data_IF_402660084054
#
_entry.id   IF_402660084054
#
_cell.length_a   1.000
_cell.length_b   1.000
_cell.length_c   1.000
_cell.angle_alpha   90.00
_cell.angle_beta   90.00
_cell.angle_gamma   90.00
#
_symmetry.space_group_name_H-M   'P 1'
#
loop_
_entity.id
_entity.type
_entity.pdbx_description
1 polymer ?
#
# COMPACT_ATOMS: atom_id res chain seq x y z
N UNK A 1 14.77 -38.09 -3.41
CA UNK A 1 15.66 -36.78 -3.94
C UNK A 1 15.00 -35.72 -4.48
N UNK A 2 14.34 -35.42 -5.14
CA UNK A 2 13.62 -34.75 -5.73
C UNK A 2 12.34 -34.39 -4.83
N UNK A 3 11.62 -35.65 -3.71
CA UNK A 3 10.68 -34.58 -3.01
C UNK A 3 10.90 -34.32 -1.77
N UNK A 4 11.87 -34.31 -1.18
CA UNK A 4 12.44 -33.75 -0.16
C UNK A 4 12.84 -31.63 -0.88
N UNK A 5 13.50 -31.63 -1.58
CA UNK A 5 13.93 -30.24 -2.76
C UNK A 5 12.14 -29.93 -2.69
N UNK A 6 11.39 -30.94 -3.00
CA UNK A 6 10.24 -29.94 -3.98
C UNK A 6 9.26 -29.87 -2.02
N UNK A 7 9.49 -30.36 -1.40
CA UNK A 7 9.16 -30.04 -0.13
C UNK A 7 9.41 -28.45 0.08
N UNK A 8 10.51 -28.23 0.47
CA UNK A 8 11.17 -27.46 0.80
C UNK A 8 10.81 -25.91 -0.39
N UNK A 9 10.67 -25.95 -1.27
CA UNK A 9 10.58 -25.72 -1.93
C UNK A 9 9.49 -24.73 -2.26
N UNK A 10 8.14 -25.93 -2.09
CA UNK A 10 6.67 -25.69 -1.78
C UNK A 10 6.14 -25.03 -0.41
N UNK A 11 7.44 -25.48 0.81
CA UNK A 11 7.21 -24.84 2.00
C UNK A 11 7.40 -23.69 1.82
N UNK A 12 8.59 -23.26 1.35
CA UNK A 12 9.05 -21.44 1.18
C UNK A 12 8.24 -20.86 0.05
N UNK A 13 7.68 -21.44 -1.10
CA UNK A 13 6.83 -20.62 -1.95
C UNK A 13 5.03 -20.44 -1.00
N UNK A 14 5.03 -21.37 -0.38
CA UNK A 14 3.68 -20.87 0.77
C UNK A 14 4.03 -19.80 1.97
N UNK A 15 5.13 -19.83 2.13
CA UNK A 15 5.43 -19.03 3.42
C UNK A 15 5.65 -17.26 2.20
N UNK A 16 6.39 -17.29 1.31
CA UNK A 16 6.28 -16.56 0.29
C UNK A 16 4.84 -15.86 -0.11
N UNK A 17 3.99 -16.56 -0.17
CA UNK A 17 2.45 -16.51 -0.64
C UNK A 17 1.36 -16.73 0.64
N UNK A 18 2.18 -16.79 2.05
CA UNK A 18 0.96 -16.47 3.01
C UNK A 18 0.24 -15.52 3.21
N UNK A 19 1.12 -14.43 3.14
CA UNK A 19 0.62 -13.18 2.41
C UNK A 19 -0.80 -13.10 1.37
N UNK A 20 -2.30 -12.45 1.73
CA UNK A 20 -3.29 -13.22 0.67
C UNK A 20 -2.85 -12.00 -0.62
N UNK A 21 -2.30 -12.15 -1.34
CA UNK A 21 -2.29 -11.66 -2.90
C UNK A 21 -3.85 -11.06 -2.93
N UNK A 22 -3.68 -9.94 -3.70
CA UNK A 22 -5.23 -9.66 -4.13
C UNK A 22 -4.91 -8.98 -5.80
N UNK A 23 -5.29 -8.40 -6.66
CA UNK A 23 -5.56 -7.82 -7.70
C UNK A 23 -5.86 -6.73 -7.82
N UNK A 24 -4.77 -5.99 -8.59
CA UNK A 24 -5.15 -4.21 -8.61
C UNK A 24 -6.27 -3.89 -9.79
N UNK A 25 -7.54 -3.24 -9.45
CA UNK A 25 -8.42 -3.45 -10.40
C UNK A 25 -8.17 -2.82 -12.03
N UNK A 26 -7.17 -2.10 -11.84
CA UNK A 26 -6.44 -1.07 -12.82
C UNK A 26 -5.07 -1.61 -13.45
N UNK A 27 -4.88 -2.16 -13.11
CA UNK A 27 -3.54 -2.58 -13.66
C UNK A 27 -4.17 -4.25 -14.24
N UNK A 28 -4.91 -5.08 -13.44
CA UNK A 28 -5.13 -6.45 -13.32
C UNK A 28 -3.61 -7.33 -12.80
N UNK A 29 -2.72 -6.52 -12.60
CA UNK A 29 -1.54 -7.34 -11.51
C UNK A 29 -1.82 -8.06 -10.20
N UNK A 30 -1.20 -8.98 -10.06
CA UNK A 30 -1.46 -9.63 -8.73
C UNK A 30 -0.68 -9.48 -8.11
N UNK A 31 -0.67 -8.98 -6.55
CA UNK A 31 0.33 -8.40 -5.84
C UNK A 31 0.09 -8.98 -4.00
N UNK A 32 1.36 -8.91 -3.51
CA UNK A 32 0.70 -8.92 -1.86
C UNK A 32 0.06 -7.95 -1.26
N UNK A 33 -0.70 -8.02 -0.53
CA UNK A 33 -2.01 -6.83 0.17
C UNK A 33 -0.99 -5.60 0.47
N UNK A 34 -0.16 -6.24 1.41
CA UNK A 34 0.84 -4.76 1.57
C UNK A 34 1.09 -4.22 0.48
N UNK A 35 1.46 -4.25 -0.96
CA UNK A 35 1.65 -3.54 -1.91
C UNK A 35 1.00 -2.43 -2.18
N UNK A 36 -0.46 -2.75 -1.97
CA UNK A 36 -1.47 -2.54 -2.65
C UNK A 36 -2.35 -1.00 -1.37
N UNK A 37 -3.10 -0.49 -1.98
CA UNK A 37 -3.87 0.39 -1.55
C UNK A 37 -5.20 -0.51 -1.29
N UNK A 38 -5.69 -0.64 -0.29
CA UNK A 38 -7.03 -1.01 -0.06
C UNK A 38 -8.19 -0.05 0.25
N UNK A 39 -9.22 1.02 -0.52
CA UNK A 39 -11.13 0.78 -0.57
C UNK A 39 -11.86 0.27 -0.42
N UNK A 40 -12.57 0.71 0.08
CA UNK A 40 -13.97 0.20 0.88
C UNK A 40 -14.54 1.08 0.71
N UNK A 41 -16.00 0.40 0.27
CA UNK A 41 -17.05 1.18 0.14
C UNK A 41 -17.82 1.31 1.45
N UNK A 42 -18.22 2.69 1.72
CA UNK A 42 -18.21 3.03 2.85
C UNK A 42 -20.02 3.19 3.33
N UNK A 43 -20.80 2.87 4.23
CA UNK A 43 -22.31 2.79 4.76
C UNK A 43 -23.27 3.76 3.79
N UNK A 44 -22.77 4.85 3.61
CA UNK A 44 -23.16 6.19 2.55
C UNK A 44 -22.63 5.82 0.93
N UNK A 45 -22.03 4.82 0.64
CA UNK A 45 -21.83 4.31 -0.43
C UNK A 45 -20.73 5.03 -1.26
N UNK A 46 -19.79 5.87 -0.07
CA UNK A 46 -18.55 6.35 -1.07
C UNK A 46 -17.53 6.19 -0.73
N UNK A 47 -16.66 6.08 -1.52
CA UNK A 47 -15.43 5.46 -1.56
C UNK A 47 -14.49 5.78 -0.61
N UNK A 48 -14.21 5.05 0.14
CA UNK A 48 -13.66 5.26 1.23
C UNK A 48 -11.63 4.63 1.09
N UNK A 49 -10.81 4.94 1.15
CA UNK A 49 -9.46 4.60 1.57
C UNK A 49 -9.34 3.83 2.67
N UNK A 50 -8.75 2.65 3.03
CA UNK A 50 -8.58 2.13 4.33
C UNK A 50 -7.14 1.64 4.31
N UNK A 51 -6.03 2.94 4.87
CA UNK A 51 -4.68 2.92 4.92
C UNK A 51 -4.64 1.47 6.05
N UNK A 52 -5.38 1.71 7.26
CA UNK A 52 -5.18 0.83 8.43
C UNK A 52 -5.42 -0.84 8.33
N UNK A 53 -6.09 -0.77 7.35
CA UNK A 53 -6.57 -2.04 6.55
C UNK A 53 -7.66 -2.66 8.01
N UNK A 54 -8.29 -1.65 8.53
CA UNK A 54 -9.50 -1.89 9.67
C UNK A 54 -10.81 -1.55 9.58
N UNK A 55 -11.10 -1.16 8.76
CA UNK A 55 -12.74 -0.71 8.03
C UNK A 55 -13.00 -2.26 7.57
N UNK A 56 -14.15 -2.20 8.29
CA UNK A 56 -15.25 -3.14 7.62
C UNK A 56 -15.60 -3.32 6.02
N UNK A 57 -16.32 -4.57 5.92
CA UNK A 57 -16.01 -4.51 4.27
C UNK A 57 -15.18 -5.00 3.41
N UNK A 58 -15.87 -5.51 2.48
CA UNK A 58 -14.68 -6.28 0.81
C UNK A 58 -13.69 -4.86 0.48
N UNK A 59 -12.60 -5.44 0.74
CA UNK A 59 -11.33 -4.71 0.08
C UNK A 59 -11.29 -4.33 -1.59
N UNK A 60 -11.73 -3.39 -1.89
CA UNK A 60 -11.24 -3.36 -3.32
C UNK A 60 -9.73 -2.89 -3.55
N UNK A 61 -8.81 -3.08 -4.46
CA UNK A 61 -7.12 -2.93 -4.10
C UNK A 61 -6.79 -2.55 -5.72
N UNK A 62 -6.12 -1.17 -5.24
CA UNK A 62 -5.22 -0.83 -6.39
C UNK A 62 -3.52 -0.24 -5.93
N UNK A 63 -3.21 -0.59 -7.05
CA UNK A 63 -1.31 0.20 -6.83
C UNK A 63 -1.48 1.32 -6.36
N UNK A 64 -0.19 1.55 -5.27
CA UNK A 64 -0.36 3.37 -5.19
C UNK A 64 0.48 3.94 -5.81
N UNK A 65 -0.20 3.86 -7.10
CA UNK A 65 0.01 4.87 -8.00
C UNK A 65 -1.10 6.14 -8.48
N UNK A 66 -0.36 6.91 -8.75
CA UNK A 66 -1.59 7.72 -9.01
C UNK A 66 -2.14 7.75 -10.73
N UNK A 67 -1.72 7.27 -11.53
CA UNK A 67 -1.89 6.95 -12.60
C UNK A 67 -3.07 5.76 -12.24
N UNK A 68 -2.87 4.76 -11.90
CA UNK A 68 -3.80 3.38 -11.79
C UNK A 68 -5.24 4.27 -10.77
N UNK A 69 -4.87 4.92 -9.60
CA UNK A 69 -5.95 5.63 -9.07
C UNK A 69 -6.87 6.11 -9.77
N UNK A 70 -6.50 7.19 -10.55
CA UNK A 70 -6.55 7.95 -11.52
C UNK A 70 -7.77 6.97 -12.41
N UNK A 71 -6.78 5.92 -12.82
CA UNK A 71 -7.77 5.20 -13.65
C UNK A 71 -8.78 4.37 -13.82
N UNK A 72 -8.62 4.13 -12.45
CA UNK A 72 -9.71 3.40 -11.18
C UNK A 72 -11.04 4.23 -11.36
N UNK A 73 -10.92 5.83 -11.00
CA UNK A 73 -11.70 6.39 -10.97
C UNK A 73 -12.40 6.87 -12.33
N UNK A 74 -11.62 7.63 -13.52
CA UNK A 74 -12.40 7.78 -14.35
C UNK A 74 -12.91 6.29 -15.07
N UNK A 75 -12.27 5.36 -15.10
CA UNK A 75 -13.16 4.23 -15.86
C UNK A 75 -14.16 3.57 -14.99
N UNK A 76 -14.62 4.20 -13.49
CA UNK A 76 -15.69 3.63 -12.74
C UNK A 76 -15.40 2.42 -12.59
N UNK A 77 -14.04 1.59 -12.25
CA UNK A 77 -13.99 0.62 -12.10
C UNK A 77 -14.23 -0.14 -10.61
N UNK A 78 -14.33 0.61 -9.90
CA UNK A 78 -14.85 0.47 -8.26
C UNK A 78 -16.39 -0.20 -8.08
N UNK A 79 -16.99 0.89 -8.93
CA UNK A 79 -18.53 0.37 -8.95
C UNK A 79 -18.92 -0.93 -9.82
N UNK A 80 -17.92 -1.26 -10.53
CA UNK A 80 -18.05 -2.48 -11.37
C UNK A 80 -16.93 -3.48 -10.55
N UNK A 81 -16.44 -3.46 -9.85
CA UNK A 81 -15.69 -4.26 -8.77
C UNK A 81 -16.49 -4.52 -7.60
N UNK A 82 -17.08 -3.15 -6.99
CA UNK A 82 -18.12 -3.76 -5.88
C UNK A 82 -19.10 -4.56 -6.48
N UNK A 83 -19.52 -4.49 -7.37
CA UNK A 83 -21.24 -4.83 -8.25
C UNK A 83 -22.03 -3.92 -7.65
N UNK A 84 -21.83 -2.83 -7.36
CA UNK A 84 -23.09 -1.83 -6.60
C UNK A 84 -22.40 -0.15 -7.03
N UNK A 85 -23.61 0.47 -7.23
CA UNK A 85 -22.98 1.87 -7.45
C UNK A 85 -22.39 2.57 -6.32
N UNK A 86 -20.96 2.80 -6.76
CA UNK A 86 -20.12 3.59 -5.91
C UNK A 86 -19.91 5.15 -5.74
N UNK A 87 -20.17 5.73 -4.80
CA UNK A 87 -20.17 7.65 -5.02
C UNK A 87 -18.64 7.87 -4.81
N UNK A 88 -18.39 8.04 -6.58
CA UNK A 88 -16.76 8.27 -6.81
C UNK A 88 -16.47 9.94 -6.48
N UNK A 89 -15.11 10.38 -6.24
CA UNK A 89 -14.72 11.72 -5.94
C UNK A 89 -15.01 12.40 -7.05
N UNK A 90 -15.53 13.42 -7.06
CA UNK A 90 -16.11 14.84 -8.80
C UNK A 90 -14.80 15.37 -9.08
N UNK A 91 -13.74 15.10 -8.00
CA UNK A 91 -12.73 15.75 -8.54
C UNK A 91 -11.73 14.71 -7.93
N UNK A 92 -10.99 13.87 -9.10
CA UNK A 92 -9.69 13.35 -9.03
C UNK A 92 -8.71 13.87 -8.30
N UNK A 93 -8.24 14.73 -9.14
CA UNK A 93 -6.78 15.55 -8.58
C UNK A 93 -7.11 16.13 -7.08
N UNK A 94 -8.33 16.24 -6.67
CA UNK A 94 -7.98 16.51 -5.36
C UNK A 94 -8.00 15.63 -4.11
N UNK A 95 -8.65 14.45 -4.96
CA UNK A 95 -8.89 12.93 -4.08
C UNK A 95 -7.61 12.45 -4.19
N UNK A 96 -6.60 12.67 -5.27
CA UNK A 96 -5.35 11.90 -5.14
C UNK A 96 -4.46 12.66 -4.59
N UNK A 97 -4.38 14.20 -4.27
CA UNK A 97 -4.16 14.83 -3.45
C UNK A 97 -4.22 14.64 -1.83
N UNK A 98 -5.50 14.77 -1.73
CA UNK A 98 -5.92 14.32 -0.26
C UNK A 98 -5.30 12.94 0.23
N UNK A 99 -5.60 11.77 -0.46
CA UNK A 99 -4.60 10.70 -0.43
C UNK A 99 -3.00 10.43 -0.07
N UNK A 100 -2.57 11.73 -0.89
CA UNK A 100 -1.18 12.00 -0.54
C UNK A 100 -0.66 12.56 0.67
N UNK A 101 -1.40 13.67 1.23
CA UNK A 101 -1.19 14.00 2.46
C UNK A 101 -1.50 13.07 3.31
N UNK A 102 -2.88 12.57 3.46
CA UNK A 102 -2.92 10.96 4.46
C UNK A 102 -1.75 10.08 4.84
N UNK A 103 -1.14 10.06 3.51
CA UNK A 103 0.14 8.83 3.44
C UNK A 103 1.42 9.57 4.09
N UNK A 104 1.43 11.07 3.90
CA UNK A 104 2.93 12.17 4.06
C UNK A 104 2.61 11.81 5.89
N UNK A 105 1.12 12.12 5.97
CA UNK A 105 0.88 12.15 7.58
C UNK A 105 1.30 11.01 8.31
N UNK A 106 0.65 9.87 8.00
CA UNK A 106 1.39 8.51 8.19
C UNK A 106 2.76 8.24 8.11
N UNK A 107 3.29 8.66 7.22
CA UNK A 107 4.79 8.52 7.39
C UNK A 107 5.57 9.47 8.16
N UNK A 108 4.76 10.16 8.65
CA UNK A 108 5.25 11.22 9.58
C UNK A 108 5.23 10.53 10.98
N UNK A 109 4.29 10.62 11.66
CA UNK A 109 3.73 9.72 12.46
C UNK A 109 5.09 8.46 13.02
N UNK A 110 4.97 7.54 11.79
CA UNK A 110 5.59 6.55 11.86
C UNK A 110 6.87 6.84 12.13
N UNK A 111 7.77 7.91 11.54
CA UNK A 111 9.23 7.86 11.97
C UNK A 111 9.11 8.95 13.12
N UNK A 112 7.84 9.49 14.08
CA UNK A 112 8.05 10.14 15.44
C UNK A 112 7.72 8.98 16.41
N UNK A 113 7.33 7.43 16.25
CA UNK A 113 7.00 6.72 17.22
C UNK A 113 8.90 6.27 16.93
N UNK A 114 8.49 5.99 15.80
CA UNK A 114 10.43 5.13 15.61
C UNK A 114 11.37 6.43 16.02
N UNK A 115 11.49 7.21 16.17
CA UNK A 115 12.27 8.32 17.14
C UNK A 115 12.09 8.39 18.59
N UNK A 116 10.48 8.07 19.06
CA UNK A 116 10.69 8.07 20.39
C UNK A 116 11.21 6.81 20.97
N UNK A 117 11.36 5.26 20.17
CA UNK A 117 11.38 4.52 20.22
C UNK A 117 12.87 4.17 20.27
N UNK A 118 14.22 5.43 19.61
CA UNK A 118 15.39 5.08 19.35
C UNK A 118 15.58 4.63 18.21
N UNK A 119 14.71 3.85 17.37
CA UNK A 119 15.07 3.18 16.04
C UNK A 119 15.16 3.90 14.83
N UNK A 120 14.47 5.40 15.00
CA UNK A 120 15.16 6.47 13.89
C UNK A 120 15.59 7.94 14.58
N UNK A 121 16.21 8.90 13.85
CA UNK A 121 17.05 9.88 14.20
C UNK A 121 16.46 10.96 13.52
N UNK A 122 16.42 12.08 14.31
CA UNK A 122 16.04 13.61 13.22
C UNK A 122 17.37 14.41 13.88
N UNK A 123 17.51 15.29 12.48
CA UNK A 123 18.75 16.38 12.63
C UNK A 123 19.41 16.17 11.62
N UNK A 124 19.62 17.28 10.82
CA UNK A 124 20.28 16.73 9.44
C UNK A 124 21.98 16.23 9.75
N UNK A 125 22.52 16.75 10.89
CA UNK A 125 23.98 16.13 11.09
C UNK A 125 23.88 14.91 11.32
N UNK A 126 23.02 14.29 12.21
CA UNK A 126 23.19 12.81 12.59
C UNK A 126 22.45 12.29 11.44
N UNK A 127 21.29 12.64 10.87
CA UNK A 127 21.32 12.24 9.62
C UNK A 127 22.58 11.99 8.36
N UNK A 128 23.06 12.95 8.57
CA UNK A 128 24.09 12.67 7.43
C UNK A 128 25.02 11.74 7.75
N UNK A 129 25.72 11.31 9.27
CA UNK A 129 26.62 11.34 10.13
C UNK A 129 26.31 9.41 9.22
N UNK A 130 24.99 8.93 10.24
CA UNK A 130 24.67 7.71 9.62
C UNK A 130 24.65 7.44 8.30
N UNK A 131 24.18 8.24 7.61
CA UNK A 131 24.53 8.13 6.16
C UNK A 131 26.02 7.74 5.41
N UNK A 132 26.29 8.59 6.19
CA UNK A 132 27.80 8.23 5.69
C UNK A 132 28.39 6.83 6.40
N UNK A 133 28.38 6.73 7.23
CA UNK A 133 27.93 5.32 7.91
C UNK A 133 27.86 3.89 7.28
N UNK A 134 26.99 4.31 6.59
CA UNK A 134 25.74 3.05 6.53
C UNK A 134 25.80 2.79 4.80
N UNK A 135 26.34 4.65 3.79
CA UNK A 135 25.62 4.80 2.43
C UNK A 135 27.00 4.07 1.98
N UNK A 136 28.20 3.46 2.19
CA UNK A 136 29.46 2.43 1.51
C UNK A 136 28.19 0.87 1.52
N UNK A 137 27.55 0.67 2.35
CA UNK A 137 26.94 -0.55 2.20
C UNK A 137 25.64 -0.56 1.52
N UNK A 138 24.78 0.54 1.65
CA UNK A 138 23.92 0.75 1.79
C UNK A 138 23.48 1.52 0.02
N UNK A 139 24.43 1.83 -0.66
CA UNK A 139 24.65 2.40 -2.10
C UNK A 139 24.26 1.73 -3.07
N UNK A 140 23.22 0.75 -2.93
CA UNK A 140 22.71 0.22 -3.69
C UNK A 140 21.08 0.87 -4.24
N UNK A 141 21.50 2.13 -3.43
CA UNK A 141 20.25 3.34 -3.66
C UNK A 141 20.46 3.93 -4.78
#
# INVERSE_FOLDING_TARGET
>A
MTMAMRNEEMERDEEMFSSPHRSCIASGDKDVREHLLRFVVGPDGHLVVDLLGRLPGRGIWVKPAAAMIRRAIEKNLFSRNAGQSVKLPADPAAFLLGLDQQLVRRCVEGLGLARKSGAAVAGFEMVRDILHKEGKSALGL
#
